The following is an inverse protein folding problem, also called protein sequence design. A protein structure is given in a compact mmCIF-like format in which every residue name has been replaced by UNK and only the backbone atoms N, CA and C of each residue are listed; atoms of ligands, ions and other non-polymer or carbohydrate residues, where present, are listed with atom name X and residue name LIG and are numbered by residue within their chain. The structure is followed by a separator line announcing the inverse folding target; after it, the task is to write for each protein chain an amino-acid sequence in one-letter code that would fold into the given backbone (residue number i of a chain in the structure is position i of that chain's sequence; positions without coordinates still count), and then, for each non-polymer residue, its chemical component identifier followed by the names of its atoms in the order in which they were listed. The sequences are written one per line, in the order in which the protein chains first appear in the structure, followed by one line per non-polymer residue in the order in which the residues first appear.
data_IF_292913827932
#
_entry.id   IF_292913827932
#
_cell.length_a   1.000
_cell.length_b   1.000
_cell.length_c   1.000
_cell.angle_alpha   90.00
_cell.angle_beta   90.00
_cell.angle_gamma   90.00
#
_symmetry.space_group_name_H-M   'P 1'
#
loop_
_entity.id
_entity.type
_entity.pdbx_description
1 polymer ?
#
# COMPACT_ATOMS: atom_id res chain seq x y z
N UNK A 1 -18.17 27.89 9.63
CA UNK A 1 -17.66 29.19 9.76
C UNK A 1 -16.14 29.12 10.67
N UNK A 2 -15.50 30.45 10.00
CA UNK A 2 -14.62 30.90 10.57
C UNK A 2 -14.29 31.52 11.91
N UNK A 3 -13.40 30.93 12.52
CA UNK A 3 -12.93 32.12 14.38
C UNK A 3 -11.86 32.33 14.01
N UNK A 4 -11.32 33.37 13.78
CA UNK A 4 -9.83 33.97 13.58
C UNK A 4 -9.36 34.30 14.95
N UNK A 5 -8.73 33.22 15.61
CA UNK A 5 -8.63 33.23 17.61
C UNK A 5 -6.60 33.78 17.34
N UNK A 6 -6.23 34.97 17.87
CA UNK A 6 -4.91 35.52 17.81
C UNK A 6 -4.57 34.83 19.66
N UNK A 7 -3.72 34.23 19.29
CA UNK A 7 -2.89 33.74 20.62
C UNK A 7 -3.72 33.17 21.65
N UNK A 8 -5.39 32.96 21.76
CA UNK A 8 -5.79 31.98 22.85
C UNK A 8 -6.04 30.69 22.14
N UNK A 9 -6.14 29.85 23.05
CA UNK A 9 -6.26 28.43 23.54
C UNK A 9 -7.55 28.52 22.36
N UNK A 10 -7.95 27.61 21.17
CA UNK A 10 -9.12 27.26 20.42
C UNK A 10 -10.39 26.84 22.04
N UNK A 11 -9.70 25.55 22.44
CA UNK A 11 -11.30 25.09 23.07
C UNK A 11 -11.54 26.16 24.34
N UNK A 12 -10.76 27.32 24.63
CA UNK A 12 -11.45 28.42 25.73
C UNK A 12 -12.35 29.28 24.82
N UNK A 13 -12.05 29.36 23.38
CA UNK A 13 -13.00 30.48 22.82
C UNK A 13 -14.03 29.37 22.54
N UNK A 14 -14.17 28.33 22.32
CA UNK A 14 -14.83 27.51 21.83
C UNK A 14 -16.13 27.29 23.13
N UNK A 15 -15.55 26.94 24.36
CA UNK A 15 -16.48 27.43 25.65
C UNK A 15 -17.14 28.48 25.62
N UNK A 16 -15.83 29.59 26.20
CA UNK A 16 -17.10 30.86 26.15
C UNK A 16 -17.94 31.17 24.93
N UNK A 17 -17.85 30.56 23.82
CA UNK A 17 -18.68 30.99 22.45
C UNK A 17 -20.02 29.72 22.88
N UNK A 18 -19.75 28.72 23.73
CA UNK A 18 -21.17 27.86 24.13
C UNK A 18 -21.51 28.63 24.88
N UNK A 19 -21.01 29.29 25.95
CA UNK A 19 -21.86 29.77 27.61
C UNK A 19 -22.41 30.83 27.08
N UNK A 20 -21.92 31.57 25.75
CA UNK A 20 -22.86 32.86 25.62
C UNK A 20 -24.01 32.76 23.86
N UNK A 21 -23.67 31.89 23.86
CA UNK A 21 -24.96 31.46 22.92
C UNK A 21 -26.57 31.28 23.26
N UNK A 22 -27.42 31.99 22.64
CA UNK A 22 -28.88 32.48 23.55
C UNK A 22 -30.10 31.07 23.46
N UNK A 23 -29.26 30.66 22.51
CA UNK A 23 -29.91 28.77 22.47
C UNK A 23 -28.69 27.76 22.99
N UNK A 24 -28.66 26.85 23.88
CA UNK A 24 -27.59 25.83 24.28
C UNK A 24 -28.17 24.83 22.85
N UNK A 25 -26.87 24.40 21.85
CA UNK A 25 -26.89 23.39 21.03
C UNK A 25 -27.33 21.89 21.40
N UNK A 26 -28.60 21.61 20.44
CA UNK A 26 -28.81 20.00 20.86
C UNK A 26 -27.26 19.20 20.96
N UNK A 27 -26.54 19.25 20.64
CA UNK A 27 -24.80 18.64 20.49
C UNK A 27 -24.12 19.53 20.46
N UNK A 28 -22.43 19.20 20.72
CA UNK A 28 -21.60 19.39 20.06
C UNK A 28 -20.03 18.99 20.64
N UNK A 29 -19.52 19.20 19.87
CA UNK A 29 -18.17 18.13 19.81
C UNK A 29 -16.86 19.27 19.38
N UNK A 30 -15.48 19.00 19.98
CA UNK A 30 -14.43 19.66 20.05
C UNK A 30 -13.04 18.69 19.68
N UNK A 31 -12.46 19.04 18.78
CA UNK A 31 -11.44 17.70 18.33
C UNK A 31 -10.36 18.48 18.57
N UNK A 32 -9.39 18.13 20.01
CA UNK A 32 -8.21 18.59 20.14
C UNK A 32 -7.21 18.49 19.34
N UNK A 33 -6.73 19.95 19.66
CA UNK A 33 -5.17 19.95 18.69
C UNK A 33 -5.55 20.62 17.30
N UNK A 34 -7.05 20.18 16.62
CA UNK A 34 -7.21 20.33 15.07
C UNK A 34 -7.67 21.86 15.02
N UNK A 35 -7.90 22.81 15.83
CA UNK A 35 -8.64 23.84 15.96
C UNK A 35 -10.40 23.11 15.08
N UNK A 36 -10.28 22.34 15.22
CA UNK A 36 -12.13 22.26 14.62
C UNK A 36 -13.12 21.63 15.56
N UNK A 37 -14.70 22.08 15.57
CA UNK A 37 -15.45 22.34 16.66
C UNK A 37 -16.64 21.69 15.52
N UNK A 38 -17.73 20.92 16.03
CA UNK A 38 -18.80 21.36 15.32
C UNK A 38 -20.07 21.12 16.49
N UNK A 39 -20.92 22.06 16.03
CA UNK A 39 -22.55 22.26 17.03
C UNK A 39 -23.79 21.97 16.15
N UNK A 40 -24.73 21.33 16.41
CA UNK A 40 -25.74 21.11 16.14
C UNK A 40 -26.80 22.00 16.90
N UNK A 41 -27.46 23.05 16.30
CA UNK A 41 -28.28 23.47 16.44
C UNK A 41 -29.57 23.52 16.50
N UNK A 42 -30.81 23.74 17.23
CA UNK A 42 -32.36 23.37 16.70
C UNK A 42 -32.64 21.32 16.93
N UNK A 43 -34.12 21.96 16.47
CA UNK A 43 -34.54 20.27 16.95
C UNK A 43 -34.46 19.55 15.10
N UNK A 44 -34.24 20.07 14.60
CA UNK A 44 -33.45 19.71 12.98
C UNK A 44 -32.32 19.50 12.73
N UNK A 45 -31.49 19.61 13.91
CA UNK A 45 -30.06 19.33 14.18
C UNK A 45 -28.89 19.63 12.85
N UNK A 46 -29.53 21.32 12.82
CA UNK A 46 -28.70 22.11 11.81
C UNK A 46 -27.46 22.45 12.06
N UNK A 47 -26.46 21.17 11.37
CA UNK A 47 -24.73 21.27 11.81
C UNK A 47 -23.71 22.78 11.25
N UNK A 48 -23.33 22.75 12.46
CA UNK A 48 -22.55 24.16 12.30
C UNK A 48 -20.72 23.85 12.22
N UNK A 49 -20.17 23.28 11.47
CA UNK A 49 -18.83 23.61 11.63
C UNK A 49 -18.14 25.00 11.69
N UNK A 50 -17.34 24.73 12.76
CA UNK A 50 -16.38 25.88 13.24
C UNK A 50 -14.89 25.24 13.10
N UNK A 51 -14.12 26.21 12.61
CA UNK A 51 -12.69 26.32 12.10
C UNK A 51 -12.33 27.43 12.77
N UNK A 52 -10.74 27.10 13.84
CA UNK A 52 -10.34 27.94 14.86
C UNK A 52 -8.79 27.77 13.96
N UNK A 53 -8.19 29.01 14.04
CA UNK A 53 -6.58 29.38 13.43
C UNK A 53 -6.40 30.98 14.01
N UNK A 54 -5.38 30.56 14.00
CA UNK A 54 -4.45 31.91 14.02
C UNK A 54 -3.56 32.29 12.77
N UNK A 55 -3.63 32.16 11.92
CA UNK A 55 -3.51 31.98 10.21
C UNK A 55 -4.69 32.12 9.26
N UNK A 56 -4.68 32.77 9.09
CA UNK A 56 -5.90 32.82 7.61
C UNK A 56 -5.49 31.71 6.86
N UNK A 57 -4.42 31.34 6.44
CA UNK A 57 -3.95 30.60 5.28
C UNK A 57 -4.59 29.19 5.96
N UNK A 58 -4.31 28.93 7.02
CA UNK A 58 -4.76 27.61 7.68
C UNK A 58 -6.09 26.94 7.20
N UNK A 59 -6.86 28.24 6.43
CA UNK A 59 -8.40 27.79 6.24
C UNK A 59 -8.32 27.22 4.62
N UNK A 60 -6.98 27.83 3.79
CA UNK A 60 -6.73 27.57 2.28
C UNK A 60 -7.92 26.14 1.13
N UNK A 61 -7.42 25.53 2.34
CA UNK A 61 -8.28 24.47 1.70
C UNK A 61 -9.75 24.12 1.96
N UNK A 62 -10.23 24.67 2.34
CA UNK A 62 -11.87 24.62 2.54
C UNK A 62 -12.30 26.07 1.91
N UNK A 63 -11.34 27.01 1.55
CA UNK A 63 -11.45 28.40 0.24
C UNK A 63 -11.44 27.97 -0.98
N UNK A 64 -10.35 27.06 -1.26
CA UNK A 64 -10.06 26.56 -2.29
C UNK A 64 -10.97 25.16 -3.05
N UNK A 65 -11.45 24.88 -2.08
CA UNK A 65 -12.22 23.48 -2.57
C UNK A 65 -13.39 23.35 -3.67
N UNK A 66 -13.27 23.29 -4.77
CA UNK A 66 -14.34 23.07 -5.84
C UNK A 66 -15.30 22.16 -5.22
N UNK A 67 -15.72 21.75 -4.38
CA UNK A 67 -16.61 21.02 -4.01
C UNK A 67 -17.66 21.30 -3.00
N UNK A 68 -17.41 22.78 -2.39
CA UNK A 68 -18.03 23.44 -1.87
C UNK A 68 -18.53 24.19 -2.35
N UNK A 69 -19.95 24.57 -2.45
CA UNK A 69 -20.51 25.71 -3.04
C UNK A 69 -20.21 27.11 -2.66
N UNK A 70 -20.30 28.33 -2.93
CA UNK A 70 -19.80 29.37 -2.10
C UNK A 70 -21.50 30.01 -1.64
N UNK A 71 -21.19 30.43 0.23
CA UNK A 71 -19.71 31.31 0.17
C UNK A 71 -19.51 29.71 0.73
N UNK A 72 -17.99 29.48 1.05
CA UNK A 72 -17.35 28.14 1.47
C UNK A 72 -17.07 28.48 2.62
N UNK A 73 -16.94 29.64 3.11
CA UNK A 73 -16.20 30.06 4.29
C UNK A 73 -17.30 31.33 5.08
N UNK A 74 -17.61 31.48 5.99
CA UNK A 74 -18.59 32.89 6.16
C UNK A 74 -17.28 32.77 8.43
N UNK A 75 -17.24 34.08 8.47
CA UNK A 75 -16.55 34.75 9.30
C UNK A 75 -17.51 34.67 10.19
N UNK A 76 -16.65 33.84 11.39
CA UNK A 76 -17.90 34.07 12.69
C UNK A 76 -17.27 35.51 13.72
N UNK A 77 -15.50 35.25 13.61
CA UNK A 77 -15.16 36.35 14.77
C UNK A 77 -13.73 36.64 13.56
N UNK A 78 -13.23 38.14 13.64
CA UNK A 78 -12.27 38.34 13.24
C UNK A 78 -11.73 40.09 13.69
N UNK A 79 -11.37 39.87 14.58
CA UNK A 79 -11.52 41.57 14.75
C UNK A 79 -10.48 42.45 14.14
N UNK A 80 -9.22 41.36 13.72
CA UNK A 80 -8.48 42.14 12.75
C UNK A 80 -8.58 42.22 11.35
N UNK A 81 -9.99 41.88 10.83
CA UNK A 81 -10.65 41.12 9.41
C UNK A 81 -9.00 40.50 8.48
N UNK A 82 -8.31 40.14 9.53
CA UNK A 82 -7.03 39.17 8.86
C UNK A 82 -7.54 37.92 7.73
N UNK A 83 -8.95 37.75 7.78
CA UNK A 83 -9.33 36.43 6.74
C UNK A 83 -10.42 37.01 5.89
N UNK A 84 -9.89 38.28 5.42
CA UNK A 84 -10.62 39.24 4.26
C UNK A 84 -10.32 38.63 3.09
N UNK A 85 -9.28 38.50 3.13
CA UNK A 85 -8.42 37.92 1.33
C UNK A 85 -9.15 36.48 1.64
N UNK A 86 -9.20 35.88 2.21
CA UNK A 86 -9.39 33.87 2.27
C UNK A 86 -10.83 33.99 2.17
N UNK A 87 -11.39 34.94 2.83
CA UNK A 87 -13.23 34.80 2.60
C UNK A 87 -13.38 35.37 1.22
N UNK A 88 -12.97 36.21 0.69
CA UNK A 88 -13.05 37.23 -0.47
C UNK A 88 -12.57 35.37 -1.83
N UNK A 89 -11.15 34.76 -1.25
CA UNK A 89 -11.30 33.75 -2.28
C UNK A 89 -12.16 32.91 -1.80
N UNK A 90 -13.11 32.18 -1.21
CA UNK A 90 -13.92 30.91 -0.34
C UNK A 90 -15.33 31.64 -1.16
N UNK A 91 -15.45 33.32 -1.42
CA UNK A 91 -16.43 33.73 -2.00
C UNK A 91 -16.63 33.64 -3.52
N UNK A 92 -14.92 33.79 -3.78
CA UNK A 92 -15.33 33.59 -5.10
C UNK A 92 -15.47 32.61 -6.42
N UNK A 93 -15.72 32.41 -7.25
CA UNK A 93 -16.73 31.40 -7.93
C UNK A 93 -15.30 30.57 -8.46
N UNK A 94 -14.78 29.29 -8.03
CA UNK A 94 -13.67 28.35 -9.13
C UNK A 94 -13.80 28.34 -10.08
N UNK A 95 -13.15 28.45 -10.98
CA UNK A 95 -13.29 27.73 -12.10
C UNK A 95 -13.46 26.47 -11.94
N UNK A 96 -15.17 25.96 -12.52
CA UNK A 96 -15.37 24.58 -12.89
C UNK A 96 -15.72 24.18 -14.03
N UNK A 97 -14.52 24.17 -14.96
CA UNK A 97 -14.51 23.49 -16.18
C UNK A 97 -14.92 21.50 -15.76
N UNK A 98 -16.04 21.74 -16.75
CA UNK A 98 -16.14 20.40 -16.57
C UNK A 98 -14.95 19.22 -17.14
N UNK A 99 -13.99 19.89 -17.89
CA UNK A 99 -12.54 19.31 -18.57
C UNK A 99 -11.61 19.13 -16.73
N UNK A 100 -11.38 20.59 -16.31
CA UNK A 100 -10.43 20.02 -15.39
C UNK A 100 -11.15 19.53 -14.27
N UNK A 101 -12.06 19.71 -13.92
CA UNK A 101 -12.77 18.58 -12.48
C UNK A 101 -12.79 17.10 -13.20
N UNK A 102 -12.90 16.95 -14.18
CA UNK A 102 -12.44 15.73 -15.04
C UNK A 102 -10.87 14.95 -14.81
N UNK A 103 -10.05 15.61 -15.26
CA UNK A 103 -8.95 15.84 -15.09
C UNK A 103 -8.52 15.36 -13.58
N UNK A 104 -9.00 16.17 -12.80
CA UNK A 104 -8.53 16.22 -11.11
C UNK A 104 -9.47 14.57 -10.67
N UNK A 105 -10.45 14.55 -11.00
CA UNK A 105 -11.23 13.09 -10.43
C UNK A 105 -10.47 11.70 -11.59
N UNK A 106 -9.65 11.99 -12.09
CA UNK A 106 -9.27 10.65 -13.10
C UNK A 106 -7.61 10.58 -12.24
N UNK A 107 -7.01 11.59 -11.71
CA UNK A 107 -6.03 11.74 -11.52
C UNK A 107 -5.71 11.09 -9.76
N UNK A 108 -6.69 11.18 -9.11
CA UNK A 108 -7.46 11.29 -7.69
C UNK A 108 -7.75 8.98 -8.18
N UNK A 109 -8.72 8.92 -9.07
CA UNK A 109 -8.52 7.55 -9.16
C UNK A 109 -7.51 6.88 -9.63
N UNK A 110 -6.53 7.08 -10.29
CA UNK A 110 -5.53 6.31 -10.39
C UNK A 110 -4.74 6.00 -9.34
N UNK A 111 -4.54 7.34 -8.56
CA UNK A 111 -3.74 7.15 -7.19
C UNK A 111 -4.34 6.03 -6.26
N UNK A 112 -5.20 6.18 -5.92
CA UNK A 112 -6.36 5.16 -4.99
C UNK A 112 -6.47 4.28 -5.38
N UNK A 113 -6.23 3.85 -7.36
CA UNK A 113 -6.38 2.55 -7.64
C UNK A 113 -4.93 1.91 -7.82
N UNK A 114 -3.72 2.39 -7.60
CA UNK A 114 -2.59 2.20 -7.12
C UNK A 114 -2.53 1.63 -5.64
N UNK A 115 -2.79 2.74 -4.40
CA UNK A 115 -2.66 2.29 -3.33
C UNK A 115 -3.64 1.32 -2.95
N UNK A 116 -4.72 0.47 -3.41
CA UNK A 116 -5.53 -0.08 -3.38
C UNK A 116 -4.61 -1.24 -3.79
N UNK A 117 -4.15 -1.62 -4.95
CA UNK A 117 -3.72 -2.27 -5.46
C UNK A 117 -1.99 -2.94 -4.89
N UNK A 118 -1.75 -1.81 -4.43
CA UNK A 118 -0.30 -2.02 -3.61
C UNK A 118 -0.76 -2.47 -2.09
N UNK A 119 -1.66 -2.23 -1.64
CA UNK A 119 -2.47 -2.54 -0.07
C UNK A 119 -2.59 -4.52 -0.21
N UNK A 120 -3.44 -4.48 -1.19
CA UNK A 120 -3.92 -5.58 -1.67
C UNK A 120 -2.40 -6.83 -1.61
N UNK A 121 -1.20 -6.41 -2.67
CA UNK A 121 -0.17 -6.89 -2.77
C UNK A 121 0.38 -7.42 -1.04
N UNK A 122 0.04 -6.34 -0.09
CA UNK A 122 0.85 -6.72 1.07
C UNK A 122 -0.26 -7.21 1.96
N UNK A 123 -1.39 -7.97 1.53
CA UNK A 123 -1.56 -8.72 1.98
C UNK A 123 -2.65 -7.79 3.50
N UNK A 124 -2.44 -6.13 3.23
CA UNK A 124 -3.67 -5.71 3.65
C UNK A 124 -4.76 -5.36 3.12
N UNK A 125 -6.22 -6.20 3.87
CA UNK A 125 -7.33 -6.28 3.58
C UNK A 125 -8.32 -5.16 3.52
N UNK A 126 -7.59 -4.10 4.98
CA UNK A 126 -8.60 -3.16 5.33
C UNK A 126 -8.23 -1.88 4.64
N UNK A 127 -6.40 -1.69 4.39
CA UNK A 127 -6.45 -0.82 3.40
C UNK A 127 -6.86 -0.54 2.06
N UNK A 128 -6.75 -2.25 1.01
CA UNK A 128 -7.31 -2.75 -0.04
C UNK A 128 -8.68 -1.98 -0.24
N UNK A 129 -9.33 -2.29 0.99
CA UNK A 129 -10.93 -1.89 1.14
C UNK A 129 -10.70 -0.65 1.22
N UNK A 130 -10.46 -0.02 1.65
CA UNK A 130 -10.42 1.96 1.93
C UNK A 130 -9.76 2.24 0.83
N UNK A 131 -8.21 2.17 0.84
CA UNK A 131 -8.30 2.88 -0.91
C UNK A 131 -9.07 2.53 -2.79
N UNK A 132 -9.90 1.12 -2.40
CA UNK A 132 -10.22 0.89 -3.39
C UNK A 132 -11.70 1.10 -3.64
N UNK A 133 -12.53 1.61 -2.43
CA UNK A 133 -13.29 2.66 -2.19
C UNK A 133 -13.37 4.09 -2.64
N UNK A 134 -12.15 4.63 -2.26
CA UNK A 134 -11.76 5.66 -2.80
C UNK A 134 -11.69 5.45 -4.11
N UNK A 135 -10.75 5.03 -4.97
CA UNK A 135 -10.89 4.48 -6.12
C UNK A 135 -12.50 4.53 -6.88
N UNK A 136 -13.18 3.98 -6.26
CA UNK A 136 -14.31 3.76 -6.61
C UNK A 136 -15.80 4.88 -6.35
N UNK A 137 -15.46 5.28 -5.35
CA UNK A 137 -15.74 6.83 -5.39
C UNK A 137 -15.26 7.97 -6.08
N UNK A 138 -14.03 8.38 -6.67
CA UNK A 138 -13.45 9.26 -7.90
C UNK A 138 -14.37 8.54 -9.12
N UNK A 139 -14.66 7.58 -9.54
CA UNK A 139 -15.08 7.04 -10.52
C UNK A 139 -16.61 7.30 -10.62
N UNK A 140 -17.22 7.14 -9.06
CA UNK A 140 -18.74 7.72 -9.60
C UNK A 140 -19.16 9.31 -9.63
N UNK A 141 -18.12 9.44 -9.08
CA UNK A 141 -17.95 11.30 -9.62
C UNK A 141 -18.08 11.96 -11.27
N UNK A 142 -16.59 11.19 -11.84
CA UNK A 142 -16.25 11.10 -12.82
C UNK A 142 -17.62 10.93 -14.12
N UNK A 143 -18.15 9.83 -13.37
CA UNK A 143 -19.74 9.62 -14.28
C UNK A 143 -20.87 10.65 -13.94
N UNK A 144 -21.30 10.97 -12.29
CA UNK A 144 -21.82 12.24 -12.67
C UNK A 144 -21.54 13.08 -13.26
N UNK A 145 -20.44 13.86 -13.05
CA UNK A 145 -19.69 14.99 -14.20
C UNK A 145 -20.17 14.27 -15.30
N UNK A 146 -20.10 13.27 -16.04
CA UNK A 146 -20.34 13.43 -17.68
C UNK A 146 -21.41 13.20 -17.74
N UNK A 147 -22.96 12.97 -16.57
CA UNK A 147 -24.01 12.34 -17.32
C UNK A 147 -24.69 13.56 -16.50
N UNK A 148 -24.74 14.32 -15.28
CA UNK A 148 -25.38 15.32 -14.24
C UNK A 148 -25.09 16.45 -14.57
N UNK A 149 -25.32 17.44 -13.23
CA UNK A 149 -25.13 18.49 -12.71
C UNK A 149 -24.15 18.52 -11.22
N UNK A 150 -22.89 19.29 -11.92
CA UNK A 150 -22.09 19.30 -10.51
C UNK A 150 -22.52 19.61 -9.15
N UNK A 151 -23.73 20.01 -8.67
CA UNK A 151 -24.50 20.36 -7.61
C UNK A 151 -24.29 19.63 -6.20
N UNK A 152 -23.73 18.70 -6.56
CA UNK A 152 -23.43 17.54 -5.27
C UNK A 152 -22.39 16.66 -6.05
N UNK A 153 -21.47 16.78 -5.85
CA UNK A 153 -20.10 16.04 -6.30
C UNK A 153 -19.80 14.81 -5.22
N UNK A 154 -19.31 15.92 -4.09
CA UNK A 154 -19.32 14.75 -2.66
C UNK A 154 -19.73 13.72 -2.17
N UNK A 155 -21.24 13.18 -2.65
CA UNK A 155 -21.87 12.36 -2.79
C UNK A 155 -23.51 12.50 -3.60
N UNK A 156 -23.27 12.13 -4.89
CA UNK A 156 -24.11 12.18 -5.77
C UNK A 156 -25.65 11.37 -5.12
N UNK A 157 -26.40 12.25 -5.03
CA UNK A 157 -27.24 11.70 -4.74
C UNK A 157 -28.17 10.72 -5.47
N UNK A 158 -28.56 9.61 -5.54
CA UNK A 158 -29.64 8.62 -6.25
C UNK A 158 -28.50 8.43 -7.33
N UNK A 159 -27.25 8.25 -8.10
CA UNK A 159 -26.49 8.01 -8.78
C UNK A 159 -27.10 7.12 -9.33
N UNK A 160 -27.45 6.10 -9.27
CA UNK A 160 -27.82 4.74 -9.50
C UNK A 160 -29.18 4.67 -10.35
N UNK A 161 -30.18 5.11 -9.55
CA UNK A 161 -31.58 5.26 -9.91
C UNK A 161 -31.43 6.04 -10.58
N UNK A 162 -30.93 7.66 -10.48
CA UNK A 162 -30.66 8.60 -11.64
C UNK A 162 -30.54 9.21 -12.99
N UNK A 163 -29.53 8.24 -12.92
CA UNK A 163 -28.06 8.41 -13.85
C UNK A 163 -27.95 7.24 -14.77
N UNK A 164 -28.64 6.19 -14.62
CA UNK A 164 -28.31 4.40 -14.99
C UNK A 164 -29.42 4.01 -15.24
N UNK A 165 -29.59 2.94 -16.26
CA UNK A 165 -30.27 2.17 -16.63
C UNK A 165 -30.24 1.00 -15.44
N UNK A 166 -31.42 0.00 -15.43
CA UNK A 166 -31.17 -1.06 -14.70
C UNK A 166 -30.25 -2.27 -14.97
N UNK A 167 -30.34 -2.15 -15.63
CA UNK A 167 -28.82 -3.44 -15.71
C UNK A 167 -27.48 -2.75 -15.80
N UNK A 168 -27.13 -1.56 -16.02
CA UNK A 168 -25.98 -0.69 -15.63
C UNK A 168 -26.24 -0.63 -14.07
N UNK A 169 -26.99 -0.44 -13.44
CA UNK A 169 -27.08 -0.71 -11.92
C UNK A 169 -26.56 -2.20 -11.36
N UNK A 170 -26.39 -3.02 -12.15
CA UNK A 170 -26.21 -4.21 -11.60
C UNK A 170 -25.01 -4.61 -11.99
N UNK A 171 -24.29 -3.95 -13.02
CA UNK A 171 -22.71 -4.25 -12.96
C UNK A 171 -22.37 -3.04 -12.13
N UNK A 172 -22.84 -1.68 -11.46
CA UNK A 172 -22.00 -1.18 -10.24
C UNK A 172 -22.51 -1.63 -8.87
N UNK A 173 -23.17 -2.58 -8.95
CA UNK A 173 -23.49 -3.40 -7.56
C UNK A 173 -21.96 -4.56 -7.25
N UNK A 174 -21.86 -5.01 -8.58
CA UNK A 174 -20.78 -5.86 -8.50
C UNK A 174 -19.36 -4.78 -7.83
N UNK A 175 -19.55 -3.65 -8.62
CA UNK A 175 -17.92 -3.22 -7.96
C UNK A 175 -17.80 -2.90 -7.10
N UNK A 176 -18.54 -3.36 -5.13
CA UNK A 176 -18.75 -3.04 -3.91
C UNK A 176 -17.18 -3.77 -3.42
N UNK A 177 -16.56 -2.72 -2.89
CA UNK A 177 -15.49 -3.23 -2.13
C UNK A 177 -15.28 -4.41 -1.60
N UNK A 178 -14.29 -4.81 -0.41
CA UNK A 178 -14.41 -6.21 -0.12
C UNK A 178 -12.87 -6.12 0.86
N UNK A 179 -12.95 -6.49 1.98
CA UNK A 179 -11.73 -6.89 2.51
C UNK A 179 -11.36 -8.28 2.68
N UNK A 180 -11.95 -8.98 1.97
CA UNK A 180 -11.80 -10.57 1.46
C UNK A 180 -11.06 -10.42 -0.24
N UNK A 181 -9.25 -10.25 0.33
CA UNK A 181 -8.40 -10.57 -0.69
C UNK A 181 -8.22 -11.31 -1.97
N UNK A 182 -9.05 -12.58 -1.48
CA UNK A 182 -8.58 -13.39 -2.82
C UNK A 182 -10.38 -13.19 -3.79
N UNK A 183 -10.80 -12.01 -3.78
CA UNK A 183 -11.60 -11.15 -4.97
C UNK A 183 -10.94 -10.25 -5.22
N UNK A 184 -10.17 -9.79 -4.45
CA UNK A 184 -9.55 -8.14 -5.09
C UNK A 184 -8.88 -8.03 -6.48
N UNK A 185 -8.27 -8.70 -6.73
CA UNK A 185 -7.88 -9.39 -8.63
C UNK A 185 -9.15 -9.05 -9.58
N UNK A 186 -10.26 -9.62 -9.22
CA UNK A 186 -11.50 -9.81 -10.17
C UNK A 186 -12.25 -8.04 -9.77
N UNK A 187 -12.18 -7.44 -8.77
CA UNK A 187 -12.75 -6.25 -8.30
C UNK A 187 -11.90 -5.18 -8.82
N UNK A 188 -10.91 -5.47 -8.95
CA UNK A 188 -9.41 -4.41 -9.59
C UNK A 188 -9.55 -4.65 -11.04
N UNK A 189 -10.00 -5.54 -11.72
CA UNK A 189 -10.01 -5.63 -13.40
C UNK A 189 -11.83 -5.03 -13.68
N UNK A 190 -12.39 -5.35 -12.91
CA UNK A 190 -14.10 -4.96 -13.19
C UNK A 190 -13.80 -3.12 -13.18
N UNK A 191 -13.46 -2.58 -12.21
CA UNK A 191 -13.13 -1.23 -11.53
C UNK A 191 -12.42 -0.51 -12.58
N UNK A 192 -10.92 -1.35 -12.83
CA UNK A 192 -10.38 -0.50 -14.36
C UNK A 192 -11.27 -0.62 -15.53
N UNK A 193 -11.48 -1.66 -15.95
CA UNK A 193 -12.86 -1.69 -17.14
C UNK A 193 -13.88 -0.53 -17.33
N UNK A 194 -14.95 -0.53 -15.87
CA UNK A 194 -15.83 0.54 -16.09
C UNK A 194 -15.14 1.95 -15.94
N UNK A 195 -13.60 2.33 -15.48
CA UNK A 195 -13.08 3.20 -15.19
C UNK A 195 -12.46 4.15 -17.11
N UNK A 196 -11.97 2.98 -17.63
CA UNK A 196 -11.30 3.04 -19.24
C UNK A 196 -13.03 3.01 -19.84
N UNK A 197 -14.06 2.83 -19.89
CA UNK A 197 -15.52 3.28 -20.36
C UNK A 197 -15.71 4.95 -20.09
N UNK A 198 -15.37 5.20 -18.70
CA UNK A 198 -15.37 6.52 -18.31
C UNK A 198 -14.40 7.63 -18.96
N UNK A 199 -13.43 7.05 -19.17
CA UNK A 199 -12.42 7.52 -20.19
C UNK A 199 -12.94 8.10 -21.50
N UNK A 200 -13.11 6.95 -22.46
CA UNK A 200 -13.63 6.92 -23.42
C UNK A 200 -14.81 7.90 -23.36
N UNK A 201 -16.01 8.08 -23.15
CA UNK A 201 -17.12 8.90 -22.37
C UNK A 201 -16.39 10.39 -22.31
N UNK A 202 -15.65 10.64 -21.75
CA UNK A 202 -15.17 11.94 -21.63
C UNK A 202 -14.05 12.17 -22.47
N UNK A 203 -13.14 11.86 -23.29
CA UNK A 203 -12.70 12.22 -24.45
C UNK A 203 -13.40 12.66 -25.51
N UNK A 204 -15.28 11.73 -25.80
CA UNK A 204 -15.95 11.98 -26.66
C UNK A 204 -16.36 13.15 -26.49
N UNK A 205 -16.75 13.75 -25.28
CA UNK A 205 -17.90 14.84 -24.87
C UNK A 205 -16.84 15.99 -23.77
N UNK A 206 -15.83 15.38 -24.08
CA UNK A 206 -14.96 16.73 -23.19
C UNK A 206 -13.48 16.82 -23.40
N UNK A 207 -13.06 17.71 -23.63
CA UNK A 207 -11.33 18.04 -23.84
C UNK A 207 -10.50 17.62 -22.53
N UNK A 208 -10.62 16.53 -22.16
CA UNK A 208 -9.95 16.20 -21.13
C UNK A 208 -8.28 15.69 -21.73
N UNK A 209 -6.91 15.85 -20.52
CA UNK A 209 -5.54 16.02 -21.18
C UNK A 209 -5.42 14.40 -21.03
N UNK A 210 -5.83 13.19 -20.22
CA UNK A 210 -5.03 12.19 -19.87
C UNK A 210 -5.59 11.72 -21.29
N UNK A 211 -4.67 11.29 -22.06
CA UNK A 211 -5.25 9.88 -22.81
C UNK A 211 -5.68 8.43 -22.51
N UNK A 212 -6.34 7.74 -23.12
CA UNK A 212 -6.91 6.55 -22.78
C UNK A 212 -5.76 5.40 -22.71
N UNK A 213 -4.92 4.96 -23.53
CA UNK A 213 -3.69 4.47 -24.39
C UNK A 213 -3.03 4.51 -22.90
N UNK A 214 -2.56 5.66 -22.03
CA UNK A 214 -1.49 5.95 -20.96
C UNK A 214 -2.54 5.17 -19.93
N UNK A 215 -3.47 5.72 -19.61
CA UNK A 215 -4.61 5.12 -18.35
C UNK A 215 -4.34 3.64 -18.07
N UNK A 216 -5.10 3.22 -19.69
CA UNK A 216 -4.90 1.77 -20.07
C UNK A 216 -3.78 0.57 -20.06
N UNK A 217 -2.56 1.38 -20.08
CA UNK A 217 -1.18 0.82 -19.63
C UNK A 217 -0.34 1.27 -18.50
N UNK A 218 -1.16 2.08 -17.96
CA UNK A 218 -1.27 1.98 -16.38
C UNK A 218 -1.81 1.15 -15.70
N UNK A 219 -3.05 1.06 -15.52
CA UNK A 219 -3.56 -0.01 -14.84
C UNK A 219 -3.71 -1.11 -15.29
N UNK A 220 -3.19 -1.87 -16.42
CA UNK A 220 -2.31 -3.08 -16.90
C UNK A 220 -1.18 -2.88 -16.02
N UNK A 221 0.07 -2.10 -15.68
CA UNK A 221 0.80 -2.28 -15.00
C UNK A 221 1.02 -2.54 -13.80
N UNK A 222 -0.05 -2.05 -13.17
CA UNK A 222 -0.66 -2.28 -11.69
C UNK A 222 -1.15 -3.52 -11.63
N UNK A 223 -1.95 -3.97 -11.97
CA UNK A 223 -2.74 -4.89 -12.51
C UNK A 223 -1.40 -6.43 -12.29
N UNK A 224 -0.62 -5.93 -12.85
CA UNK A 224 0.54 -7.00 -13.72
C UNK A 224 1.53 -7.07 -12.10
N UNK A 225 1.93 -6.10 -11.91
CA UNK A 225 2.43 -5.94 -10.90
C UNK A 225 2.38 -6.49 -9.69
N UNK A 226 0.62 -6.41 -9.44
CA UNK A 226 0.25 -6.73 -8.10
C UNK A 226 -0.49 -7.56 -8.18
N UNK A 227 -0.37 -9.04 -9.34
CA UNK A 227 -0.96 -9.43 -9.15
C UNK A 227 -1.17 -10.95 -8.03
N UNK A 228 -0.05 -11.57 -7.58
CA UNK A 228 0.42 -12.45 -7.27
C UNK A 228 1.17 -11.77 -5.39
N UNK A 229 0.61 -12.18 -4.23
CA UNK A 229 0.34 -11.22 -3.10
C UNK A 229 1.62 -11.96 -2.21
N UNK A 230 2.48 -10.48 -1.78
CA UNK A 230 3.10 -11.21 -0.95
C UNK A 230 4.70 -11.40 -1.58
N UNK A 231 4.50 -11.67 -2.67
CA UNK A 231 5.95 -12.33 -3.94
C UNK A 231 6.54 -11.17 -3.88
N UNK A 232 8.35 -11.29 -3.90
CA UNK A 232 9.34 -10.36 -3.84
C UNK A 232 10.50 -11.70 -3.77
N UNK A 233 11.86 -11.29 -4.96
CA UNK A 233 12.83 -11.32 -4.75
C UNK A 233 13.25 -11.13 -3.22
N UNK A 234 13.64 -12.30 -2.51
CA UNK A 234 14.79 -12.02 -1.10
C UNK A 234 16.14 -11.28 -1.49
N UNK A 235 16.73 -11.06 -2.20
CA UNK A 235 17.28 -10.05 -2.61
C UNK A 235 17.25 -8.52 -2.94
N UNK A 236 15.90 -8.13 -2.52
CA UNK A 236 15.25 -6.89 -2.81
C UNK A 236 15.62 -5.97 -1.75
N UNK A 237 16.01 -7.01 -0.54
CA UNK A 237 15.82 -6.24 0.29
C UNK A 237 17.45 -6.34 1.08
N UNK A 238 18.57 -6.78 0.62
CA UNK A 238 19.82 -7.01 0.60
C UNK A 238 20.66 -6.78 -0.37
N UNK A 239 20.43 -5.47 -1.23
CA UNK A 239 21.23 -4.38 -2.12
C UNK A 239 22.92 -5.22 -2.36
N UNK A 240 23.15 -5.64 -3.52
CA UNK A 240 24.45 -6.17 -3.69
C UNK A 240 24.85 -6.81 -2.85
N UNK A 241 24.32 -7.44 -2.00
CA UNK A 241 24.94 -9.13 -0.78
C UNK A 241 24.14 -10.03 -1.32
N UNK A 242 23.10 -10.07 -1.86
CA UNK A 242 22.97 -11.48 -2.24
C UNK A 242 22.48 -11.33 -3.64
N UNK A 243 22.25 -12.22 -4.17
CA UNK A 243 21.90 -12.78 -5.89
C UNK A 243 20.57 -12.90 -6.09
N UNK A 244 20.04 -12.06 -7.22
CA UNK A 244 18.75 -11.60 -7.68
C UNK A 244 18.66 -13.12 -8.34
N UNK A 245 17.24 -13.58 -8.28
CA UNK A 245 16.39 -14.56 -8.90
C UNK A 245 16.99 -15.77 -8.42
N UNK A 246 16.91 -15.97 -7.30
CA UNK A 246 17.05 -17.31 -6.67
C UNK A 246 16.85 -17.96 -5.52
N UNK A 247 16.01 -17.20 -4.92
CA UNK A 247 15.28 -17.17 -3.30
C UNK A 247 13.87 -15.69 -3.51
N UNK A 248 13.08 -16.73 -3.66
CA UNK A 248 11.64 -15.81 -3.99
C UNK A 248 10.85 -16.36 -2.85
N UNK A 249 10.18 -15.18 -1.85
CA UNK A 249 9.42 -15.76 -0.72
C UNK A 249 7.81 -14.75 -1.08
N UNK A 250 7.10 -15.60 -1.06
CA UNK A 250 5.29 -15.79 -1.50
C UNK A 250 4.41 -16.20 -0.57
N UNK A 251 2.76 -15.09 -0.71
CA UNK A 251 2.13 -16.21 0.10
C UNK A 251 1.68 -17.57 -1.16
N UNK A 252 0.79 -17.98 -0.90
CA UNK A 252 0.53 -19.60 -1.29
C UNK A 252 -0.50 -19.08 -3.09
N UNK A 253 0.94 -19.85 -4.17
CA UNK A 253 0.72 -19.50 -5.51
C UNK A 253 -0.31 -20.31 -5.78
N UNK A 254 -1.33 -21.26 -5.28
CA UNK A 254 -1.84 -22.39 -5.54
C UNK A 254 -3.20 -21.66 -5.93
N UNK A 255 -3.65 -19.99 -5.55
CA UNK A 255 -4.60 -19.24 -5.58
C UNK A 255 -4.71 -18.73 -6.68
N UNK A 256 -3.73 -19.13 -7.37
CA UNK A 256 -3.74 -18.28 -9.04
C UNK A 256 -3.48 -19.46 -9.74
N UNK A 257 -3.35 -21.02 -9.65
CA UNK A 257 -3.28 -22.15 -10.12
C UNK A 257 -3.94 -22.05 -11.50
N UNK A 258 -5.49 -21.46 -11.86
CA UNK A 258 -5.45 -21.27 -13.05
C UNK A 258 -5.54 -19.98 -13.77
N UNK A 259 -4.51 -19.31 -13.50
CA UNK A 259 -4.14 -18.04 -14.43
C UNK A 259 -3.10 -17.95 -14.91
N UNK A 260 -3.20 -17.61 -16.30
CA UNK A 260 -2.12 -18.30 -17.33
C UNK A 260 -0.62 -17.36 -16.53
N UNK A 261 -0.79 -15.95 -16.33
CA UNK A 261 0.32 -15.60 -15.55
C UNK A 261 1.03 -16.01 -14.76
N UNK A 262 0.31 -17.01 -13.80
CA UNK A 262 1.77 -17.97 -13.15
C UNK A 262 2.47 -18.86 -13.47
N UNK A 263 2.16 -19.17 -14.91
CA UNK A 263 2.92 -20.11 -15.27
C UNK A 263 3.85 -19.45 -15.97
N UNK A 264 3.95 -18.04 -16.61
CA UNK A 264 4.84 -17.44 -17.37
C UNK A 264 5.53 -16.72 -16.37
N UNK A 265 5.14 -16.35 -14.99
CA UNK A 265 6.30 -16.17 -13.85
C UNK A 265 6.94 -16.78 -13.25
N UNK A 266 6.64 -18.50 -13.12
CA UNK A 266 7.40 -19.04 -13.04
C UNK A 266 8.46 -19.77 -13.98
N UNK A 267 7.77 -19.36 -15.10
CA UNK A 267 9.06 -19.72 -16.11
C UNK A 267 9.72 -18.42 -16.40
N UNK A 268 9.84 -17.51 -16.20
CA UNK A 268 10.25 -16.45 -16.12
C UNK A 268 11.71 -15.89 -15.19
N UNK A 269 11.28 -16.23 -14.02
CA UNK A 269 11.71 -16.21 -13.15
C UNK A 269 12.72 -17.91 -12.79
N UNK A 270 12.46 -18.89 -13.77
CA UNK A 270 13.32 -20.32 -13.82
C UNK A 270 13.03 -20.23 -12.48
N UNK A 271 11.64 -20.61 -11.97
CA UNK A 271 11.73 -21.77 -10.54
C UNK A 271 11.52 -23.08 -11.44
N UNK A 272 12.77 -23.83 -9.78
CA UNK A 272 12.74 -25.24 -10.16
C UNK A 272 12.50 -26.28 -8.66
N UNK A 273 11.82 -25.12 -7.96
CA UNK A 273 11.89 -25.51 -6.58
C UNK A 273 10.83 -24.84 -5.78
N UNK A 274 9.83 -25.40 -5.46
CA UNK A 274 8.67 -24.67 -4.39
C UNK A 274 8.73 -25.37 -2.88
N UNK A 275 8.89 -25.17 -2.15
CA UNK A 275 8.73 -24.97 -0.87
C UNK A 275 7.29 -24.36 -0.22
N UNK A 276 6.87 -25.19 0.53
CA UNK A 276 5.26 -25.23 1.10
C UNK A 276 5.02 -25.68 2.32
N UNK A 277 5.47 -24.52 2.78
CA UNK A 277 5.07 -24.33 4.95
C UNK A 277 3.74 -24.32 5.16
N UNK A 278 2.76 -25.11 4.47
CA UNK A 278 1.51 -24.65 5.21
C UNK A 278 0.85 -25.82 5.34
N UNK A 279 0.02 -25.76 6.70
CA UNK A 279 -0.38 -27.35 7.22
C UNK A 279 -1.18 -27.93 6.02
N UNK A 280 -1.55 -29.48 6.47
CA UNK A 280 -2.50 -30.09 5.65
C UNK A 280 -4.03 -29.42 5.37
N UNK A 281 -4.52 -29.04 6.48
CA UNK A 281 -5.17 -28.08 6.58
C UNK A 281 -5.66 -27.21 6.07
N UNK A 282 -4.70 -26.55 5.83
CA UNK A 282 -4.70 -25.26 5.38
C UNK A 282 -4.77 -25.59 3.13
N UNK A 283 -4.27 -26.84 3.04
CA UNK A 283 -4.62 -27.56 1.41
C UNK A 283 -5.47 -28.21 1.55
N UNK A 284 -6.77 -28.11 2.46
CA UNK A 284 -8.13 -28.74 1.91
C UNK A 284 -9.04 -27.90 1.89
N UNK A 285 -8.61 -27.77 0.48
CA UNK A 285 -9.55 -26.41 -0.50
C UNK A 285 -9.41 -26.76 -2.04
N UNK A 286 -10.43 -26.41 -2.52
CA UNK A 286 -10.31 -26.95 -4.28
C UNK A 286 -9.24 -26.18 -4.75
N UNK A 287 -8.54 -24.81 -4.20
CA UNK A 287 -7.71 -24.53 -4.59
C UNK A 287 -6.38 -24.85 -3.87
N UNK A 288 -6.28 -25.38 -2.79
CA UNK A 288 -5.12 -26.01 -1.92
C UNK A 288 -3.87 -26.43 -2.87
N UNK A 289 -4.15 -27.16 -3.91
CA UNK A 289 -3.27 -27.70 -4.44
C UNK A 289 -2.59 -27.33 -5.95
N UNK A 290 -1.35 -27.29 -6.61
CA UNK A 290 -1.07 -26.45 -7.27
C UNK A 290 -1.66 -28.02 -8.70
N UNK A 291 -2.34 -27.07 -9.88
CA UNK A 291 -2.57 -27.66 -11.21
C UNK A 291 -1.52 -28.80 -11.64
N UNK A 292 -2.24 -29.90 -11.67
CA UNK A 292 -0.86 -31.35 -12.23
C UNK A 292 0.03 -30.87 -13.42
N UNK A 293 -0.16 -30.10 -14.54
CA UNK A 293 0.72 -29.33 -15.62
C UNK A 293 1.24 -28.45 -14.77
N UNK A 294 1.05 -27.66 -14.24
CA UNK A 294 1.98 -26.57 -13.66
C UNK A 294 3.57 -26.67 -12.92
N UNK A 295 3.70 -28.08 -12.67
CA UNK A 295 4.85 -28.34 -11.86
C UNK A 295 5.56 -29.37 -12.71
N UNK A 296 5.21 -29.51 -13.73
CA UNK A 296 6.19 -30.39 -14.33
C UNK A 296 7.90 -30.45 -14.73
N UNK A 297 8.32 -29.48 -14.44
CA UNK A 297 10.33 -28.85 -14.21
C UNK A 297 10.00 -28.74 -12.66
N UNK A 298 8.99 -28.84 -11.94
CA UNK A 298 9.51 -27.81 -10.58
C UNK A 298 9.32 -29.29 -9.86
N UNK A 299 10.48 -29.23 -8.77
CA UNK A 299 10.57 -29.93 -7.77
C UNK A 299 9.66 -29.44 -6.48
N UNK A 300 8.46 -29.73 -6.06
CA UNK A 300 7.64 -29.61 -4.65
C UNK A 300 7.95 -29.91 -3.66
N UNK A 301 8.28 -29.13 -2.88
CA UNK A 301 8.73 -30.02 -1.21
C UNK A 301 7.56 -29.28 -0.33
N UNK A 302 7.19 -30.06 0.51
CA UNK A 302 6.07 -29.76 1.69
C UNK A 302 6.64 -29.72 3.28
N UNK A 303 7.10 -28.95 3.78
CA UNK A 303 7.51 -28.55 4.62
C UNK A 303 6.78 -28.12 5.83
N UNK A 304 5.83 -28.45 6.27
CA UNK A 304 4.40 -28.27 7.28
C UNK A 304 5.06 -27.75 8.54
N UNK A 305 5.02 -26.13 8.65
CA UNK A 305 5.41 -25.55 9.32
C UNK A 305 3.73 -25.40 10.68
N UNK A 306 3.51 -26.02 11.72
CA UNK A 306 2.57 -25.48 12.85
C UNK A 306 2.95 -24.14 13.00
N UNK A 307 1.48 -23.25 12.60
CA UNK A 307 1.75 -21.75 13.28
C UNK A 307 2.01 -21.52 14.31
N UNK A 308 1.98 -20.44 15.12
CA UNK A 308 2.10 -20.53 16.28
C UNK A 308 1.47 -21.09 17.52
N UNK A 309 1.45 -22.12 18.31
CA UNK A 309 0.57 -22.81 19.33
C UNK A 309 -0.63 -21.61 19.87
N UNK A 310 -1.37 -21.57 18.89
CA UNK A 310 -2.89 -21.00 20.04
C UNK A 310 -3.03 -22.32 20.85
N UNK A 311 -2.19 -22.43 22.08
CA UNK A 311 -2.87 -23.52 22.59
C UNK A 311 -3.72 -23.12 23.69
N UNK A 312 -4.99 -23.44 23.50
CA UNK A 312 -6.29 -22.80 24.84
C UNK A 312 -5.42 -22.45 25.80
N UNK A 313 -4.42 -23.36 26.80
CA UNK A 313 -3.83 -23.02 28.20
C UNK A 313 -2.70 -22.25 28.16
N UNK A 314 -2.30 -21.62 27.22
CA UNK A 314 -1.24 -20.48 27.23
C UNK A 314 -1.65 -19.03 27.08
N UNK A 315 -1.41 -18.23 27.89
CA UNK A 315 -1.96 -16.48 27.89
C UNK A 315 -1.17 -16.66 26.22
N UNK A 316 -2.36 -15.18 25.75
CA UNK A 316 -1.90 -14.92 23.68
C UNK A 316 -1.11 -14.42 24.20
N UNK A 317 0.51 -14.80 23.83
CA UNK A 317 1.60 -14.12 23.36
C UNK A 317 0.95 -13.24 22.38
N UNK A 318 0.79 -12.10 22.81
CA UNK A 318 0.78 -11.24 22.04
C UNK A 318 2.00 -11.10 20.60
N UNK A 319 1.74 -11.13 19.95
CA UNK A 319 2.40 -11.14 18.31
C UNK A 319 3.39 -10.09 18.50
N UNK A 320 3.06 -8.99 19.37
CA UNK A 320 4.03 -7.50 19.26
C UNK A 320 5.15 -7.79 20.39
N UNK A 321 5.06 -8.92 21.33
CA UNK A 321 6.15 -9.51 21.99
C UNK A 321 7.06 -9.94 21.63
N UNK A 322 7.01 -10.57 20.32
CA UNK A 322 8.03 -11.00 20.22
C UNK A 322 8.09 -12.69 20.20
N UNK A 323 7.81 -12.94 21.56
CA UNK A 323 7.81 -14.47 21.98
C UNK A 323 7.25 -15.48 21.51
N UNK A 324 6.25 -15.37 20.69
CA UNK A 324 5.25 -16.24 20.00
C UNK A 324 6.13 -16.74 18.66
N UNK A 325 7.02 -15.88 17.96
CA UNK A 325 8.12 -15.59 16.97
C UNK A 325 9.70 -17.69 17.06
N UNK A 326 9.82 -16.59 18.44
CA UNK A 326 10.83 -17.67 19.15
C UNK A 326 9.72 -19.24 19.48
N UNK A 327 8.94 -18.89 20.31
CA UNK A 327 8.40 -20.21 20.16
C UNK A 327 7.84 -21.14 18.79
N UNK A 328 7.80 -20.11 18.25
CA UNK A 328 7.42 -21.07 16.74
C UNK A 328 8.38 -21.30 16.00
N UNK A 329 9.95 -20.67 16.38
CA UNK A 329 11.14 -21.27 15.71
C UNK A 329 11.59 -22.68 16.92
N UNK A 330 11.02 -22.64 17.83
CA UNK A 330 11.70 -23.52 18.62
C UNK A 330 10.95 -25.22 18.05
N UNK A 331 9.27 -24.90 18.03
CA UNK A 331 8.55 -25.98 17.94
C UNK A 331 8.55 -26.38 16.70
N UNK A 332 8.97 -25.20 15.82
CA UNK A 332 9.22 -25.84 14.24
C UNK A 332 10.63 -25.68 13.24
N UNK A 333 11.28 -26.15 14.06
CA UNK A 333 12.91 -26.25 13.73
C UNK A 333 13.07 -27.12 12.87
N UNK A 334 12.40 -28.04 12.85
CA UNK A 334 12.78 -29.42 11.88
C UNK A 334 12.44 -28.85 10.89
N UNK A 335 10.92 -28.35 10.51
CA UNK A 335 10.81 -27.44 9.05
C UNK A 335 11.71 -26.66 8.84
N UNK A 336 12.33 -25.70 10.05
CA UNK A 336 12.97 -25.13 9.24
C UNK A 336 14.11 -25.50 8.61
N UNK A 337 14.79 -26.30 9.64
CA UNK A 337 16.23 -27.09 8.64
C UNK A 337 15.88 -27.53 7.51
N UNK A 338 14.33 -28.56 7.15
CA UNK A 338 14.21 -29.21 5.82
C UNK A 338 13.86 -28.09 4.86
N UNK A 339 13.89 -26.92 5.29
CA UNK A 339 13.31 -25.86 4.07
C UNK A 339 14.87 -25.44 3.78
N UNK A 340 15.80 -24.95 4.97
CA UNK A 340 16.71 -24.76 4.30
C UNK A 340 17.60 -25.53 3.78
N UNK A 341 17.52 -27.04 4.18
CA UNK A 341 18.17 -28.09 3.36
C UNK A 341 17.36 -28.14 1.55
N UNK A 342 15.86 -27.85 0.99
CA UNK A 342 15.42 -27.73 0.20
C UNK A 342 16.25 -26.06 -0.75
N UNK A 343 16.25 -25.64 -0.26
CA UNK A 343 17.39 -24.27 -1.06
C UNK A 343 18.21 -24.57 -1.01
N UNK A 344 19.37 -25.14 -0.37
CA UNK A 344 20.57 -25.72 -0.40
C UNK A 344 20.53 -26.67 -1.92
N UNK A 345 19.37 -27.76 -1.53
CA UNK A 345 19.55 -28.48 -2.61
C UNK A 345 19.34 -28.31 -4.04
N UNK A 346 18.70 -27.27 -4.02
CA UNK A 346 18.11 -26.88 -5.65
C UNK A 346 19.62 -26.20 -6.30
N UNK A 347 20.06 -26.90 -7.04
CA UNK A 347 21.60 -26.78 -7.91
C UNK A 347 21.54 -25.27 -8.86
N UNK A 348 20.40 -25.53 -9.77
CA UNK A 348 20.37 -24.77 -10.55
C UNK A 348 18.64 -23.74 -10.62
N UNK A 349 18.83 -22.28 -10.92
CA UNK A 349 17.19 -21.71 -11.20
C UNK A 349 16.69 -21.29 -9.63
N UNK A 350 15.35 -21.14 -9.20
CA UNK A 350 15.08 -20.17 -8.31
C UNK A 350 14.19 -21.60 -7.74
N UNK A 351 14.35 -20.73 -6.25
CA UNK A 351 13.79 -21.64 -5.26
C UNK A 351 12.65 -20.52 -4.96
N UNK A 352 10.70 -20.97 -4.90
CA UNK A 352 10.20 -20.23 -3.94
C UNK A 352 10.02 -20.64 -2.63
N UNK A 353 9.50 -19.75 -1.72
CA UNK A 353 9.00 -20.21 -0.47
C UNK A 353 8.24 -19.88 -0.03
N UNK A 354 7.06 -20.34 0.48
CA UNK A 354 5.65 -20.04 0.81
C UNK A 354 4.58 -20.78 1.92
N UNK A 355 4.04 -19.60 2.57
CA UNK A 355 3.00 -20.13 3.57
C UNK A 355 1.66 -20.21 2.88
N UNK A 356 0.37 -19.71 4.05
CA UNK A 356 -0.60 -19.29 3.52
C UNK A 356 -0.40 -17.71 2.92
N UNK A 357 0.03 -16.72 4.05
CA UNK A 357 0.12 -15.12 3.59
C UNK A 357 1.49 -14.82 3.27
N UNK A 358 2.81 -15.77 2.94
CA UNK A 358 4.10 -15.92 2.88
C UNK A 358 4.57 -14.62 4.06
N UNK A 359 3.67 -14.59 5.07
CA UNK A 359 4.34 -13.34 6.07
C UNK A 359 5.11 -14.20 7.33
N UNK A 360 4.30 -15.02 8.52
CA UNK A 360 5.04 -15.17 9.42
C UNK A 360 6.17 -16.64 9.68
N UNK A 361 5.54 -17.75 8.66
CA UNK A 361 6.30 -18.99 8.41
C UNK A 361 7.33 -19.01 7.39
N UNK A 362 6.96 -18.08 6.46
CA UNK A 362 7.68 -17.75 5.33
C UNK A 362 9.10 -16.72 6.18
N UNK A 363 8.49 -15.87 6.81
CA UNK A 363 9.31 -14.38 7.52
C UNK A 363 10.61 -15.33 7.98
N UNK A 364 10.32 -15.74 9.20
CA UNK A 364 11.21 -16.58 10.20
C UNK A 364 11.92 -17.61 8.76
N UNK A 365 11.68 -18.19 8.00
CA UNK A 365 13.04 -18.75 7.54
C UNK A 365 13.26 -18.15 6.74
N UNK A 366 13.59 -17.23 6.16
CA UNK A 366 13.76 -16.29 5.90
C UNK A 366 14.55 -14.86 6.62
N UNK A 367 14.47 -14.68 7.83
CA UNK A 367 15.07 -13.82 8.39
C UNK A 367 16.38 -14.93 8.78
N UNK A 368 15.96 -16.35 9.35
CA UNK A 368 16.60 -17.50 9.74
C UNK A 368 18.07 -17.85 8.76
N UNK A 369 17.59 -17.64 7.38
CA UNK A 369 18.25 -17.59 6.22
C UNK A 369 19.29 -16.30 6.23
N UNK A 370 18.88 -15.12 6.36
CA UNK A 370 19.50 -14.20 6.41
C UNK A 370 20.71 -13.67 7.28
N UNK A 371 20.38 -14.76 8.74
CA UNK A 371 21.21 -14.70 9.85
C UNK A 371 22.38 -15.54 9.80
N UNK A 372 21.71 -16.51 8.78
CA UNK A 372 23.16 -17.74 8.24
C UNK A 372 24.35 -17.26 7.62
N UNK A 373 23.51 -16.08 6.24
CA UNK A 373 24.03 -15.82 5.96
C UNK A 373 25.14 -14.45 6.47
N UNK A 374 25.04 -14.12 7.80
CA UNK A 374 25.37 -12.68 8.31
C UNK A 374 24.73 -11.57 7.53
N UNK A 375 23.95 -11.41 6.98
CA UNK A 375 22.97 -10.27 6.63
C UNK A 375 23.01 -9.16 7.37
N UNK A 376 23.02 -8.00 6.63
CA UNK A 376 22.68 -6.70 8.27
C UNK A 376 21.44 -6.78 8.51
N UNK A 377 21.54 -7.08 9.61
CA UNK A 377 20.20 -6.76 10.99
C UNK A 377 18.97 -5.99 10.21
N UNK A 378 19.39 -4.51 10.32
CA UNK A 378 18.68 -3.77 9.73
C UNK A 378 17.74 -3.97 8.59
N UNK A 379 18.40 -4.69 7.40
CA UNK A 379 17.35 -5.45 5.92
C UNK A 379 17.06 -6.23 6.17
N UNK A 380 16.47 -7.23 7.40
CA UNK A 380 15.79 -8.51 7.73
C UNK A 380 14.80 -7.65 8.12
N UNK A 381 15.40 -6.32 9.11
CA UNK A 381 13.79 -6.42 9.65
C UNK A 381 12.56 -5.18 8.58
N UNK A 382 13.62 -4.96 7.89
CA UNK A 382 13.25 -4.06 6.43
C UNK A 382 12.18 -5.22 5.58
N UNK A 383 12.73 -6.17 5.21
CA UNK A 383 12.17 -7.13 4.72
C UNK A 383 11.13 -7.25 5.22
N UNK A 384 10.98 -8.03 6.20
CA UNK A 384 9.90 -8.35 7.53
C UNK A 384 8.76 -7.61 7.37
N UNK A 385 9.02 -5.75 7.45
CA UNK A 385 8.20 -5.32 7.63
C UNK A 385 7.22 -4.90 6.35
N UNK A 386 8.01 -5.22 5.17
CA UNK A 386 7.32 -4.92 4.04
C UNK A 386 5.77 -6.15 4.09
N UNK A 387 5.93 -7.37 4.63
CA UNK A 387 4.63 -7.93 4.55
C UNK A 387 3.00 -7.28 5.43
N UNK A 388 3.68 -6.49 6.13
CA UNK A 388 2.55 -5.66 6.41
C UNK A 388 1.36 -6.33 7.64
N UNK A 389 0.83 -5.58 8.43
CA UNK A 389 -0.14 -5.77 9.50
C UNK A 389 -0.27 -6.77 10.23
N UNK A 390 -0.15 -6.14 11.60
CA UNK A 390 0.37 -7.27 13.19
C UNK A 390 1.39 -7.73 13.27
N UNK A 391 2.30 -7.59 12.81
CA UNK A 391 3.87 -7.86 13.59
C UNK A 391 4.24 -6.10 13.80
N UNK A 392 4.91 -5.92 14.82
CA UNK A 392 5.61 -4.72 15.21
C UNK A 392 7.46 -5.21 14.99
N UNK A 393 7.99 -4.05 14.59
CA UNK A 393 9.55 -4.40 14.48
C UNK A 393 10.15 -4.25 15.55
N UNK A 394 9.74 -4.22 16.97
CA UNK A 394 10.15 -4.43 18.20
C UNK A 394 9.81 -6.09 18.39
N UNK A 395 8.59 -6.58 18.06
CA UNK A 395 8.60 -8.23 17.97
C UNK A 395 9.21 -8.93 16.99
N UNK A 396 9.84 -8.58 16.20
CA UNK A 396 11.30 -9.31 15.12
C UNK A 396 12.35 -8.62 15.27
N UNK A 397 12.55 -7.57 16.03
CA UNK A 397 13.67 -7.06 16.80
C UNK A 397 14.69 -7.92 17.88
N UNK A 398 13.06 -8.31 18.62
CA UNK A 398 13.49 -9.26 19.89
C UNK A 398 13.67 -10.47 19.13
N UNK A 399 12.78 -11.56 18.50
CA UNK A 399 13.13 -12.54 17.55
C UNK A 399 14.84 -12.64 17.17
N UNK A 400 15.16 -11.98 16.43
CA UNK A 400 16.43 -11.77 16.02
C UNK A 400 17.90 -11.48 17.03
N UNK A 401 17.65 -10.82 17.66
CA UNK A 401 18.22 -10.63 19.08
C UNK A 401 18.49 -11.90 19.92
N UNK A 402 17.39 -12.90 20.16
CA UNK A 402 16.72 -14.09 20.82
C UNK A 402 18.17 -15.23 19.56
N UNK A 403 17.87 -14.73 18.39
CA UNK A 403 18.60 -16.25 17.66
C UNK A 403 20.05 -15.97 17.33
N UNK A 404 20.85 -14.75 17.81
CA UNK A 404 22.26 -14.10 17.58
C UNK A 404 22.46 -15.09 19.03
N UNK A 405 21.50 -15.35 19.81
CA UNK A 405 22.34 -16.54 21.58
C UNK A 405 22.79 -17.82 20.83
N UNK A 406 24.26 -17.57 20.92
CA UNK A 406 24.79 -18.82 20.45
C UNK A 406 24.17 -20.48 20.50
N UNK A 407 23.19 -20.57 21.65
CA UNK A 407 22.59 -21.77 21.70
C UNK A 407 20.96 -22.06 20.55
N UNK A 408 20.93 -20.78 20.34
CA UNK A 408 19.73 -20.70 18.93
C UNK A 408 20.63 -21.43 17.82
N UNK A 409 21.77 -20.64 17.63
CA UNK A 409 22.82 -21.08 16.02
C UNK A 409 22.46 -22.81 16.29
N UNK A 410 23.23 -23.17 17.68
CA UNK A 410 23.81 -23.91 18.06
C UNK A 410 22.70 -25.18 17.87
N UNK A 411 21.53 -25.11 18.18
CA UNK A 411 20.75 -25.91 17.90
C UNK A 411 20.37 -25.87 16.62
N UNK A 412 20.56 -25.36 15.74
CA UNK A 412 20.29 -25.44 14.17
C UNK A 412 21.20 -26.20 13.72
N UNK A 413 22.72 -26.31 13.79
CA UNK A 413 24.05 -27.00 13.60
C UNK A 413 23.92 -28.34 14.32
N UNK A 414 23.46 -28.70 15.34
CA UNK A 414 22.99 -30.24 15.99
C UNK A 414 21.90 -30.76 15.11
N UNK A 415 20.87 -29.79 14.48
CA UNK A 415 20.16 -30.63 13.63
C UNK A 415 20.33 -30.49 12.04
N UNK A 416 21.86 -30.15 11.74
CA UNK A 416 22.27 -30.83 10.37
C UNK A 416 22.24 -29.57 9.84
N UNK A 417 22.40 -28.40 10.58
CA UNK A 417 22.60 -26.94 9.78
C UNK A 417 23.95 -26.51 9.75
N UNK A 418 25.06 -27.77 9.56
CA UNK A 418 26.09 -27.87 9.97
C UNK A 418 27.24 -26.34 9.44
N UNK A 419 28.33 -26.43 8.94
CA UNK A 419 29.55 -24.98 8.45
C UNK A 419 29.17 -25.20 7.02
N UNK A 420 29.23 -26.49 7.07
CA UNK A 420 29.08 -27.06 5.43
C UNK A 420 27.91 -26.46 4.59
N UNK A 421 26.74 -26.80 5.60
CA UNK A 421 25.37 -26.33 4.24
C UNK A 421 25.34 -25.42 4.34
N UNK A 422 26.17 -24.42 5.74
CA UNK A 422 25.62 -22.99 5.75
C UNK A 422 26.50 -22.32 4.47
N UNK A 423 27.98 -23.04 4.17
CA UNK A 423 28.80 -22.81 3.22
C UNK A 423 28.04 -22.96 1.71
N UNK A 424 27.76 -23.70 1.87
CA UNK A 424 26.90 -24.34 0.14
C UNK A 424 25.22 -22.66 -0.18
N UNK A 425 25.00 -22.73 1.26
CA UNK A 425 24.06 -21.68 1.39
C UNK A 425 24.53 -20.82 0.72
N UNK A 426 25.91 -20.07 2.07
CA UNK A 426 26.63 -19.03 0.91
C UNK A 426 26.53 -18.74 -0.01
N UNK A 427 27.54 -20.20 -0.89
CA UNK A 427 27.44 -20.38 -2.62
C UNK A 427 26.39 -20.27 -3.47
N UNK A 428 25.14 -20.50 -2.74
CA UNK A 428 23.99 -20.32 -3.60
C UNK A 428 23.22 -19.07 -3.94
N UNK A 429 23.39 -18.49 -2.38
CA UNK A 429 22.49 -16.85 -2.25
C UNK A 429 23.01 -15.88 -2.19
N UNK A 430 24.99 -15.42 -1.93
CA UNK A 430 25.22 -14.53 -1.69
C UNK A 430 26.40 -14.06 -3.07
N UNK A 431 26.46 -13.04 -3.20
CA UNK A 431 27.42 -12.87 -4.47
C UNK A 431 28.95 -12.48 -3.98
N UNK A 432 29.91 -13.62 -4.05
CA UNK A 432 30.98 -13.83 -3.81
C UNK A 432 31.66 -12.89 -4.41
N UNK A 433 31.84 -11.62 -4.15
CA UNK A 433 32.78 -11.10 -3.91
C UNK A 433 34.11 -10.84 -3.49
N UNK A 434 34.75 -11.19 -5.16
CA UNK A 434 36.38 -11.34 -4.60
C UNK A 434 36.84 -10.04 -3.44
N UNK A 435 37.52 -10.50 -2.40
CA UNK A 435 37.80 -8.92 -1.79
C UNK A 435 39.05 -8.85 -2.90
N UNK A 436 39.61 -7.02 -3.12
CA UNK A 436 40.13 -6.41 -4.23
C UNK A 436 39.55 -6.52 -6.09
N UNK A 437 38.32 -5.75 -5.65
CA UNK A 437 38.56 -5.01 -7.18
C UNK A 437 38.25 -4.01 -6.58
N UNK A 438 38.99 -3.02 -5.87
CA UNK A 438 39.17 -1.53 -5.78
C UNK A 438 39.11 -1.26 -7.68
N UNK A 439 38.32 -1.05 -8.14
CA UNK A 439 37.81 -0.31 -9.58
C UNK A 439 37.50 0.90 -9.18
N UNK A 440 38.94 2.22 -9.36
CA UNK A 440 39.20 3.58 -9.81
C UNK A 440 38.02 3.62 -9.90
N UNK A 441 37.51 5.04 -8.89
CA UNK A 441 36.91 6.40 -8.97
C UNK A 441 37.26 7.27 -10.14
N UNK A 442 36.31 7.03 -11.22
CA UNK A 442 36.57 7.58 -12.56
C UNK A 442 36.97 9.11 -12.41
N UNK A 443 38.19 9.76 -12.76
CA UNK A 443 38.11 11.11 -12.37
C UNK A 443 36.88 12.09 -12.48
N UNK A 444 36.85 13.27 -11.62
CA UNK A 444 35.50 13.81 -11.06
C UNK A 444 35.68 15.18 -12.76
N UNK A 445 34.33 15.04 -13.48
CA UNK A 445 34.21 16.15 -14.21
C UNK A 445 34.39 17.41 -14.01
N UNK A 446 35.18 17.98 -14.66
CA UNK A 446 35.59 19.81 -14.24
C UNK A 446 34.71 20.29 -14.84
N UNK A 447 34.20 21.32 -13.95
CA UNK A 447 33.65 22.08 -14.13
C UNK A 447 33.11 22.81 -15.65
N UNK A 448 31.68 22.91 -16.51
CA UNK A 448 31.91 23.65 -17.82
C UNK A 448 32.94 25.13 -17.71
N UNK A 449 34.04 25.34 -18.71
CA UNK A 449 34.63 26.56 -18.84
C UNK A 449 33.49 27.52 -19.77
N UNK A 450 33.32 28.84 -19.44
CA UNK A 450 32.70 29.85 -19.84
C UNK A 450 32.51 30.03 -21.11
N UNK A 451 32.01 29.71 -22.35
CA UNK A 451 32.44 29.88 -23.52
C UNK A 451 32.30 31.49 -23.93
N UNK A 452 33.90 30.85 -24.63
CA UNK A 452 34.30 32.59 -25.01
C UNK A 452 33.56 32.27 -26.94
N UNK A 453 32.83 32.90 -26.97
CA UNK A 453 32.20 33.49 -28.52
C UNK A 453 32.25 34.65 -28.85
N UNK A 454 32.83 34.98 -29.83
CA UNK A 454 32.64 36.85 -29.81
C UNK A 454 32.07 37.61 -30.46
N UNK A 455 31.41 38.53 -29.94
CA UNK A 455 30.43 39.06 -30.39
C UNK A 455 29.97 39.47 -31.95
N UNK A 456 28.71 39.74 -32.37
CA UNK A 456 28.93 39.84 -33.92
C UNK A 456 29.09 41.59 -34.44
N UNK A 457 30.09 41.52 -35.11
CA UNK A 457 29.69 43.06 -35.80
C UNK A 457 28.96 43.55 -36.40
N UNK A 458 28.72 45.03 -35.92
CA UNK A 458 28.13 46.20 -36.72
C UNK A 458 27.85 46.18 -37.89
N UNK A 459 27.35 46.52 -38.37
CA UNK A 459 27.80 46.58 -40.15
C UNK A 459 27.71 48.42 -39.94
N UNK A 460 29.20 49.01 -40.79
CA UNK A 460 28.94 50.27 -41.25
C UNK A 460 29.29 50.49 -42.56
N UNK A 461 27.97 50.98 -43.39
CA UNK A 461 28.02 51.66 -44.30
C UNK A 461 27.37 50.84 -46.05
#
# INVERSE_FOLDING_TARGET
MVLHVDGCASLDVFRSLLAHLGNRPSFSTFVPGSGEATVWVDPQLTKIDLHFGSDPEDFAWLADCPDVPIPRLVVGYDPGNRCARIVERATTELSRSVPDLLNAEIEKFLCGFEAASSAHRRSDGYQFYFHYNLALHRLARIVELLRGDPVYMFLPKLLLPKRMPLEEQKIWRELRGSIYLPEANGLKRRLAERFLEAIDDAHSNHKIDRRRDEAEAFLRAVLQRDLFFNVRDFADAFEGKVRPGVLFRASTLTRWGDEPALAEWLRENRVRRIIDLRKADEMETATGHYPGGLLADIKYFHAPMGGPPLHPDLPPSSPETGDAYIQMFKAERSAIVEAIKAIVGCESGATVIHCHAGKDRTGIVCAVVALLLDLPRTDVVADYMLSGQGVTEQAIERFLAWFEQAAARQSLCSDGVDEALISRLRLRLVNLMQPDDTRATPPAESPPQPSTDPAPRTPRR
#
